data_IF_654672483543
#
_entry.id   IF_654672483543
#
_cell.length_a   1.000
_cell.length_b   1.000
_cell.length_c   1.000
_cell.angle_alpha   90.00
_cell.angle_beta   90.00
_cell.angle_gamma   90.00
#
_symmetry.space_group_name_H-M   'P 1'
#
loop_
_entity.id
_entity.type
_entity.pdbx_description
1 polymer ?
#
# COMPACT_ATOMS: atom_id res chain seq x y z
N UNK A 1 -1.71 15.01 24.09
CA UNK A 1 -1.74 14.26 23.31
C UNK A 1 -3.75 14.26 23.10
N UNK A 2 -3.77 14.64 21.52
CA UNK A 2 -5.06 14.41 20.98
C UNK A 2 -5.35 12.69 20.39
N UNK A 3 -6.29 12.14 21.54
CA UNK A 3 -6.83 10.90 21.16
C UNK A 3 -7.35 11.27 19.89
N UNK A 4 -6.97 10.49 18.32
CA UNK A 4 -7.12 10.51 17.29
C UNK A 4 -8.67 10.15 17.18
N UNK A 5 -9.78 10.43 16.75
CA UNK A 5 -11.02 10.69 17.02
C UNK A 5 -11.37 9.38 15.93
N UNK A 6 -11.34 7.47 16.54
CA UNK A 6 -11.64 6.38 15.56
C UNK A 6 -13.02 7.15 14.96
N UNK A 7 -13.34 7.25 14.15
CA UNK A 7 -14.50 7.29 13.25
C UNK A 7 -14.68 5.91 12.12
N UNK A 8 -14.93 5.11 13.02
CA UNK A 8 -14.85 3.87 12.34
C UNK A 8 -16.11 3.33 11.82
N UNK A 9 -16.47 3.27 10.80
CA UNK A 9 -17.71 2.60 10.49
C UNK A 9 -17.88 0.99 11.41
N UNK A 10 -18.68 1.04 11.84
CA UNK A 10 -18.41 -0.63 12.37
C UNK A 10 -19.80 -0.85 12.42
N UNK A 11 -19.37 -2.24 10.85
CA UNK A 11 -20.74 -2.27 10.00
C UNK A 11 -21.74 -3.27 11.60
N UNK A 12 -23.27 -2.93 11.29
CA UNK A 12 -24.16 -2.73 12.70
C UNK A 12 -24.20 -3.96 12.79
N UNK A 13 -23.61 -4.65 14.14
CA UNK A 13 -24.65 -5.48 15.05
C UNK A 13 -25.55 -4.73 15.48
N UNK A 14 -26.92 -4.55 15.02
CA UNK A 14 -28.59 -4.76 15.57
C UNK A 14 -29.38 -5.20 15.22
N UNK A 15 -29.60 -5.99 15.12
CA UNK A 15 -31.17 -6.86 14.73
C UNK A 15 -32.20 -5.67 15.40
N UNK A 16 -33.03 -4.98 14.46
CA UNK A 16 -33.73 -4.19 14.42
C UNK A 16 -33.67 -2.78 14.36
N UNK A 17 -33.96 -2.12 13.77
CA UNK A 17 -33.45 -0.55 13.71
C UNK A 17 -33.70 0.22 12.45
N UNK A 18 -34.50 0.74 11.37
CA UNK A 18 -34.63 1.53 10.74
C UNK A 18 -33.75 2.32 10.00
N UNK A 19 -33.35 2.07 8.65
CA UNK A 19 -32.60 2.80 8.03
C UNK A 19 -33.24 4.18 8.20
N UNK A 20 -32.37 5.23 8.68
CA UNK A 20 -32.46 6.55 8.42
C UNK A 20 -31.71 6.87 7.78
N UNK A 21 -32.30 7.67 6.45
CA UNK A 21 -31.74 8.27 5.40
C UNK A 21 -30.34 8.82 5.18
N UNK A 22 -30.21 9.06 3.92
CA UNK A 22 -28.83 9.15 2.87
C UNK A 22 -28.08 10.30 4.02
N UNK A 23 -27.78 10.43 4.93
CA UNK A 23 -26.44 11.30 5.35
C UNK A 23 -25.36 11.55 4.34
N UNK A 24 -25.16 12.48 3.60
CA UNK A 24 -24.02 11.92 2.37
C UNK A 24 -23.07 12.45 3.19
N UNK A 25 -22.24 11.92 4.07
CA UNK A 25 -21.21 12.12 5.47
C UNK A 25 -19.94 12.09 4.48
N UNK A 26 -19.60 13.24 3.87
CA UNK A 26 -17.94 13.34 3.68
C UNK A 26 -17.46 12.67 4.45
N UNK A 27 -16.58 11.79 4.12
CA UNK A 27 -16.12 10.70 5.12
C UNK A 27 -14.41 11.59 4.59
N UNK A 28 -13.82 12.64 5.11
CA UNK A 28 -12.82 13.25 4.99
C UNK A 28 -12.06 12.42 6.55
N UNK A 29 -11.06 11.35 5.54
CA UNK A 29 -9.83 10.47 6.56
C UNK A 29 -9.61 9.51 5.68
N UNK A 30 -8.17 9.65 5.64
CA UNK A 30 -7.40 8.19 4.85
C UNK A 30 -6.87 7.55 6.34
N UNK A 31 -6.24 6.65 6.60
CA UNK A 31 -6.20 5.85 7.56
C UNK A 31 -4.59 4.85 6.60
N UNK A 32 -3.00 5.43 7.57
CA UNK A 32 -2.56 4.98 6.63
C UNK A 32 -1.42 3.90 8.20
N UNK A 33 -1.33 3.31 7.45
CA UNK A 33 -0.10 2.07 8.41
C UNK A 33 1.16 2.15 8.05
N UNK A 34 2.28 2.02 8.71
CA UNK A 34 3.78 2.12 8.58
C UNK A 34 4.09 0.72 8.81
N UNK A 35 4.60 0.16 7.37
CA UNK A 35 5.02 -1.26 7.04
C UNK A 35 6.37 -1.22 7.12
N UNK A 36 7.22 -2.61 6.83
CA UNK A 36 8.30 -2.85 7.25
C UNK A 36 8.45 -4.19 6.84
N UNK A 37 8.84 -4.17 5.52
CA UNK A 37 9.56 -5.69 4.84
C UNK A 37 10.99 -5.84 4.76
N UNK A 38 11.71 -6.83 4.27
CA UNK A 38 12.92 -7.27 3.64
C UNK A 38 12.68 -8.02 2.49
N UNK A 39 13.32 -7.00 1.24
CA UNK A 39 13.06 -8.14 0.20
C UNK A 39 14.59 -7.92 -0.87
N UNK A 40 15.23 -9.73 -0.64
CA UNK A 40 16.39 -9.93 -1.01
C UNK A 40 17.55 -8.86 -0.29
N UNK A 41 17.50 -8.97 0.81
CA UNK A 41 18.28 -8.58 1.86
C UNK A 41 18.28 -6.58 1.70
N UNK A 42 16.85 -6.08 0.93
CA UNK A 42 16.89 -4.84 1.17
C UNK A 42 15.72 -4.17 2.24
N UNK A 43 15.73 -3.64 2.86
CA UNK A 43 15.10 -3.47 4.30
C UNK A 43 14.27 -2.21 3.78
N UNK A 44 12.55 -2.26 3.43
CA UNK A 44 11.66 -1.22 2.74
C UNK A 44 10.84 -0.74 4.21
N UNK A 45 10.79 0.13 4.19
CA UNK A 45 9.75 0.88 5.07
C UNK A 45 8.96 1.82 4.32
N UNK A 46 7.68 2.15 3.92
CA UNK A 46 7.15 2.34 3.52
C UNK A 46 5.30 2.63 4.49
N UNK A 47 4.65 3.59 3.60
CA UNK A 47 3.41 3.45 4.07
C UNK A 47 2.24 3.34 3.21
N UNK A 48 1.11 2.80 3.65
CA UNK A 48 0.14 2.41 2.57
C UNK A 48 -1.31 2.76 3.78
N UNK A 49 -2.18 3.11 2.46
CA UNK A 49 -3.39 3.39 2.73
C UNK A 49 -4.46 2.04 3.48
N UNK A 50 -4.98 2.17 4.75
CA UNK A 50 -5.75 0.65 4.94
C UNK A 50 -7.29 1.35 4.90
N UNK A 51 -8.03 0.47 4.54
CA UNK A 51 -9.59 0.73 4.26
C UNK A 51 -10.41 0.18 5.16
N UNK A 52 -10.21 -1.16 5.85
CA UNK A 52 -10.68 -1.54 7.04
C UNK A 52 -10.08 -2.32 7.75
N UNK A 53 -10.76 -2.98 9.25
CA UNK A 53 -10.03 -3.57 9.95
C UNK A 53 -11.20 -4.84 10.53
N UNK A 54 -10.77 -5.90 10.46
CA UNK A 54 -11.72 -7.35 10.31
C UNK A 54 -10.94 -7.40 12.37
N UNK A 55 -12.51 -6.91 12.86
CA UNK A 55 -12.48 -7.21 14.34
C UNK A 55 -13.40 -8.55 14.64
N UNK A 56 -13.06 -9.95 14.33
CA UNK A 56 -13.72 -10.92 15.60
C UNK A 56 -13.53 -11.26 16.34
N UNK A 57 -14.58 -10.62 17.19
CA UNK A 57 -15.12 -10.60 18.63
C UNK A 57 -13.41 -10.28 19.42
N UNK A 58 -14.45 -8.80 19.67
CA UNK A 58 -13.24 -8.05 21.02
C UNK A 58 -13.04 -8.68 22.11
N UNK A 59 -13.75 -10.03 22.31
CA UNK A 59 -14.13 -10.60 23.48
C UNK A 59 -12.56 -11.45 24.02
N UNK A 60 -12.08 -12.26 23.03
CA UNK A 60 -10.74 -13.21 22.64
C UNK A 60 -9.61 -12.88 22.50
N UNK A 61 -9.14 -11.30 22.51
CA UNK A 61 -8.41 -10.97 22.37
C UNK A 61 -7.56 -11.66 21.02
N UNK A 62 -8.21 -11.70 20.00
CA UNK A 62 -7.68 -11.81 18.70
C UNK A 62 -7.51 -11.02 18.03
N UNK A 63 -5.52 -10.96 17.60
CA UNK A 63 -4.72 -9.65 16.67
C UNK A 63 -6.49 -9.43 15.72
N UNK A 64 -6.17 -8.16 15.65
CA UNK A 64 -6.90 -6.96 14.70
C UNK A 64 -6.48 -7.28 13.52
N UNK A 65 -6.82 -7.99 12.33
CA UNK A 65 -6.79 -8.54 10.96
C UNK A 65 -7.13 -7.17 9.89
N UNK A 66 -5.93 -6.48 8.81
CA UNK A 66 -6.41 -6.07 8.06
C UNK A 66 -7.38 -6.31 7.11
N UNK A 67 -8.07 -5.71 5.97
CA UNK A 67 -9.38 -6.54 5.00
C UNK A 67 -8.95 -5.37 4.26
N UNK A 68 -9.06 -5.85 2.70
CA UNK A 68 -9.21 -5.40 1.63
C UNK A 68 -10.30 -4.86 1.04
N UNK A 69 -10.88 -4.07 0.67
CA UNK A 69 -12.65 -3.95 -0.25
C UNK A 69 -12.22 -3.54 -1.46
N UNK A 70 -12.47 -4.25 -2.56
CA UNK A 70 -12.18 -3.71 -4.09
C UNK A 70 -14.27 -3.96 -4.44
N UNK A 71 -14.13 -3.40 -5.60
CA UNK A 71 -15.24 -3.44 -6.69
C UNK A 71 -15.00 -3.98 -7.84
N UNK A 72 -15.98 -4.45 -8.64
CA UNK A 72 -16.03 -5.18 -9.43
C UNK A 72 -17.55 -5.11 -10.14
N UNK A 73 -17.62 -4.87 -11.30
CA UNK A 73 -18.87 -5.31 -11.96
C UNK A 73 -19.25 -6.79 -12.35
N UNK A 74 -20.50 -7.47 -11.89
CA UNK A 74 -20.81 -8.14 -12.50
C UNK A 74 -21.07 -8.92 -13.37
N UNK A 75 -21.17 -7.89 -14.56
CA UNK A 75 -21.10 -8.33 -16.15
C UNK A 75 -20.08 -7.61 -16.72
N UNK A 76 -19.02 -8.65 -16.90
CA UNK A 76 -17.74 -8.27 -17.61
C UNK A 76 -17.92 -9.30 -18.50
N UNK A 77 -17.37 -8.88 -20.32
CA UNK A 77 -17.52 -9.36 -21.33
C UNK A 77 -15.94 -10.59 -21.21
N UNK A 78 -15.69 -11.43 -22.04
CA UNK A 78 -14.79 -12.32 -21.13
C UNK A 78 -13.54 -11.71 -21.89
N UNK A 79 -13.20 -10.47 -22.34
CA UNK A 79 -11.77 -10.09 -23.16
C UNK A 79 -12.20 -8.57 -22.00
N UNK A 80 -12.68 -8.25 -21.13
CA UNK A 80 -12.72 -7.22 -19.81
C UNK A 80 -12.46 -8.33 -19.10
N UNK A 81 -12.80 -9.02 -18.82
CA UNK A 81 -12.39 -10.21 -17.62
C UNK A 81 -10.82 -10.53 -17.56
N UNK A 82 -10.60 -10.77 -18.54
CA UNK A 82 -9.05 -11.23 -19.00
C UNK A 82 -8.37 -9.79 -18.77
N UNK A 83 -8.70 -8.30 -19.45
CA UNK A 83 -7.69 -7.39 -18.81
C UNK A 83 -7.96 -6.95 -17.70
N UNK A 84 -9.54 -7.26 -16.81
CA UNK A 84 -9.32 -6.62 -15.31
C UNK A 84 -8.62 -7.69 -14.64
N UNK A 85 -8.45 -9.16 -15.08
CA UNK A 85 -7.75 -10.19 -14.40
C UNK A 85 -6.26 -9.58 -14.63
N UNK A 86 -5.53 -8.93 -15.44
CA UNK A 86 -4.28 -8.07 -15.56
C UNK A 86 -4.11 -7.24 -15.09
N UNK A 87 -4.75 -6.52 -15.07
CA UNK A 87 -4.69 -5.12 -14.74
C UNK A 87 -5.23 -4.94 -12.91
N UNK A 88 -5.97 -4.91 -12.64
CA UNK A 88 -6.86 -4.51 -11.05
C UNK A 88 -6.42 -5.34 -10.59
N UNK A 89 -6.83 -6.65 -10.72
CA UNK A 89 -6.55 -7.93 -9.71
C UNK A 89 -4.87 -8.12 -9.63
N UNK A 90 -4.34 -7.83 -10.56
CA UNK A 90 -3.00 -7.86 -10.31
C UNK A 90 -2.44 -6.53 -9.08
N UNK A 91 -2.82 -5.84 -9.51
CA UNK A 91 -2.83 -4.28 -8.58
C UNK A 91 -3.43 -4.52 -7.18
N UNK A 92 -4.45 -5.11 -6.46
CA UNK A 92 -5.25 -5.86 -5.75
C UNK A 92 -4.10 -6.35 -5.47
N UNK A 93 -3.89 -7.75 -5.82
CA UNK A 93 -2.67 -8.93 -5.10
C UNK A 93 -1.72 -7.94 -4.93
N UNK A 94 -0.79 -7.24 -5.85
CA UNK A 94 0.54 -6.16 -5.27
C UNK A 94 0.19 -5.69 -3.68
N UNK A 95 -0.85 -4.74 -3.72
CA UNK A 95 -1.24 -3.56 -2.28
C UNK A 95 -1.80 -4.56 -1.43
N UNK A 96 -2.17 -6.17 -1.73
CA UNK A 96 -3.04 -6.51 -0.17
C UNK A 96 -1.08 -7.58 0.19
N UNK A 97 -0.69 -7.91 -1.04
CA UNK A 97 0.78 -8.74 -0.68
C UNK A 97 1.45 -7.69 -0.01
N UNK A 98 1.76 -6.63 -0.30
CA UNK A 98 2.88 -5.96 0.23
C UNK A 98 2.37 -5.49 1.78
N UNK A 99 1.26 -5.40 1.99
CA UNK A 99 0.85 -4.92 2.89
C UNK A 99 0.25 -6.00 4.20
N UNK A 100 0.33 -7.05 3.52
CA UNK A 100 0.54 -8.29 4.72
C UNK A 100 -0.99 -8.96 4.82
N UNK A 101 -2.30 -8.36 3.95
CA UNK A 101 -3.43 -8.51 3.88
C UNK A 101 -3.53 -9.82 3.40
N UNK A 102 -4.67 -10.68 4.00
CA UNK A 102 -4.83 -12.13 3.52
C UNK A 102 -6.25 -11.93 2.93
N UNK A 103 -7.16 -11.35 3.44
CA UNK A 103 -8.45 -11.21 3.09
C UNK A 103 -8.74 -10.46 2.36
N UNK A 104 -9.86 -10.53 1.33
CA UNK A 104 -10.11 -9.62 0.38
C UNK A 104 -11.45 -9.85 0.14
N UNK A 105 -12.72 -8.17 0.27
CA UNK A 105 -13.66 -8.16 0.07
C UNK A 105 -14.17 -7.62 -1.20
N UNK A 106 -14.76 -8.57 -2.12
CA UNK A 106 -15.10 -7.94 -3.55
C UNK A 106 -16.73 -7.23 -3.75
N UNK A 107 -17.42 -6.50 -3.61
CA UNK A 107 -18.97 -6.65 -4.14
C UNK A 107 -18.44 -6.10 -5.75
N UNK A 108 -20.12 -6.72 -6.11
CA UNK A 108 -20.18 -6.96 -7.24
C UNK A 108 -21.24 -6.09 -7.46
N UNK A 109 -21.22 -4.74 -8.27
CA UNK A 109 -21.75 -4.15 -8.84
C UNK A 109 -22.69 -3.84 -10.20
N UNK A 110 -23.34 -3.67 -10.62
CA UNK A 110 -23.99 -3.08 -11.74
C UNK A 110 -23.80 -2.02 -12.88
N UNK A 111 -23.85 -1.36 -13.87
CA UNK A 111 -23.46 -0.36 -14.27
C UNK A 111 -23.98 0.98 -13.27
N UNK A 112 -25.37 0.44 -12.51
CA UNK A 112 -26.13 1.66 -12.32
C UNK A 112 -25.51 2.15 -10.64
N UNK A 113 -24.12 0.77 -10.56
CA UNK A 113 -23.58 1.35 -9.17
C UNK A 113 -24.37 0.58 -7.98
N UNK A 114 -25.11 -0.44 -8.14
CA UNK A 114 -26.28 -1.21 -7.39
C UNK A 114 -24.87 -2.31 -7.01
N UNK A 115 -24.68 -2.52 -5.84
CA UNK A 115 -24.36 -3.97 -5.09
C UNK A 115 -25.00 -4.67 -4.94
N UNK A 116 -24.94 -6.15 -5.62
CA UNK A 116 -25.86 -7.25 -5.80
C UNK A 116 -25.21 -8.16 -5.04
N UNK A 117 -23.94 -8.86 -4.82
CA UNK A 117 -23.33 -9.37 -4.07
C UNK A 117 -22.18 -8.89 -3.54
N UNK A 118 -21.57 -9.38 -2.14
CA UNK A 118 -20.19 -9.29 -1.53
C UNK A 118 -19.84 -10.73 -1.67
N UNK A 119 -18.19 -10.90 -1.77
CA UNK A 119 -18.09 -12.32 -1.66
C UNK A 119 -16.56 -11.77 -1.36
N UNK A 120 -16.12 -12.48 0.27
CA UNK A 120 -15.01 -12.57 0.65
C UNK A 120 -13.95 -13.96 -0.32
N UNK A 121 -12.75 -13.46 -0.26
CA UNK A 121 -11.80 -14.46 -1.14
C UNK A 121 -10.44 -14.51 0.34
N UNK A 122 -10.06 -15.52 -0.40
CA UNK A 122 -8.51 -14.88 0.46
C UNK A 122 -7.44 -14.75 -0.66
N UNK A 123 -6.38 -14.05 -0.65
CA UNK A 123 -5.39 -13.45 -1.57
C UNK A 123 -4.91 -14.81 -2.66
N UNK A 124 -4.69 -15.59 -1.95
CA UNK A 124 -4.07 -16.80 -2.56
C UNK A 124 -5.40 -16.95 -3.50
N UNK A 125 -6.63 -17.22 -3.44
CA UNK A 125 -7.67 -17.62 -4.15
C UNK A 125 -7.76 -16.92 -5.38
N UNK A 126 -7.35 -14.97 -4.86
CA UNK A 126 -7.38 -14.55 -6.27
C UNK A 126 -6.44 -14.35 -7.25
N UNK A 127 -5.57 -15.11 -6.68
CA UNK A 127 -3.62 -15.08 -7.58
C UNK A 127 -4.21 -16.47 -8.39
N UNK A 128 -5.20 -17.87 -8.22
CA UNK A 128 -4.87 -18.96 -8.42
C UNK A 128 -5.92 -18.67 -9.93
N UNK A 129 -7.28 -17.76 -9.74
CA UNK A 129 -7.85 -17.59 -10.58
C UNK A 129 -7.26 -16.61 -11.83
N UNK A 130 -5.82 -15.94 -11.57
CA UNK A 130 -5.36 -15.56 -12.65
C UNK A 130 -3.66 -15.97 -13.21
N UNK A 131 -3.65 -17.18 -12.62
CA UNK A 131 -2.13 -17.62 -12.55
C UNK A 131 -1.96 -18.04 -14.27
N UNK A 132 -2.47 -17.83 -15.15
CA UNK A 132 -2.05 -17.62 -15.98
C UNK A 132 -2.02 -16.16 -16.72
N UNK A 133 -2.28 -15.19 -16.18
CA UNK A 133 -2.07 -13.81 -16.55
C UNK A 133 -0.79 -13.25 -16.17
N UNK A 134 -0.69 -13.99 -15.14
CA UNK A 134 1.06 -13.19 -14.31
C UNK A 134 1.34 -13.94 -13.12
N UNK A 135 2.62 -13.69 -12.92
CA UNK A 135 3.05 -14.46 -12.08
C UNK A 135 3.72 -14.28 -10.84
N UNK A 136 3.33 -14.09 -9.49
CA UNK A 136 4.28 -13.50 -7.91
C UNK A 136 5.84 -13.50 -7.94
N UNK A 137 6.38 -14.41 -8.81
CA UNK A 137 7.01 -14.61 -8.77
C UNK A 137 8.06 -13.71 -9.81
N UNK A 138 7.66 -13.47 -11.18
CA UNK A 138 7.79 -12.76 -11.91
C UNK A 138 7.84 -11.21 -11.23
N UNK A 139 6.88 -10.46 -10.72
CA UNK A 139 6.52 -9.53 -10.13
C UNK A 139 7.50 -9.43 -8.78
N UNK A 140 8.10 -10.20 -7.97
CA UNK A 140 9.02 -10.15 -6.94
C UNK A 140 10.53 -10.29 -7.61
N UNK A 141 10.94 -10.87 -8.46
CA UNK A 141 11.95 -10.62 -8.95
C UNK A 141 12.32 -9.10 -9.99
N UNK A 142 10.86 -8.52 -10.42
CA UNK A 142 11.19 -7.32 -11.26
C UNK A 142 11.16 -6.75 -10.40
N UNK A 143 10.65 -6.75 -8.57
CA UNK A 143 10.63 -5.70 -7.45
C UNK A 143 12.25 -5.83 -7.17
N UNK A 144 12.84 -6.92 -6.87
CA UNK A 144 14.06 -7.42 -6.21
C UNK A 144 14.75 -6.46 -7.27
N UNK A 145 15.20 -6.78 -8.30
CA UNK A 145 16.12 -6.00 -9.63
C UNK A 145 15.71 -4.56 -9.67
N UNK A 146 15.08 -4.14 -9.38
CA UNK A 146 14.44 -3.05 -9.23
C UNK A 146 14.90 -1.95 -8.01
N UNK A 147 14.67 -2.19 -6.88
CA UNK A 147 15.56 -2.26 -5.82
C UNK A 147 16.92 -1.93 -5.83
N UNK A 148 17.03 -3.21 -6.18
CA UNK A 148 18.92 -3.63 -6.18
C UNK A 148 19.66 -2.03 -7.11
N UNK A 149 18.70 -2.23 -8.10
CA UNK A 149 19.29 -1.24 -8.77
C UNK A 149 19.31 0.16 -8.72
N UNK A 150 18.71 0.43 -7.94
CA UNK A 150 18.36 1.99 -7.56
C UNK A 150 19.29 2.04 -5.60
N UNK A 151 19.53 1.19 -4.97
CA UNK A 151 20.53 0.77 -4.49
C UNK A 151 21.59 0.79 -4.90
N UNK A 152 22.21 0.50 -5.81
CA UNK A 152 23.21 0.71 -6.06
C UNK A 152 23.70 1.84 -7.29
N UNK A 153 22.56 2.04 -7.74
CA UNK A 153 22.94 3.72 -8.30
C UNK A 153 22.74 4.79 -7.21
N UNK A 154 21.96 4.50 -6.40
CA UNK A 154 22.38 5.77 -4.97
C UNK A 154 23.52 5.38 -4.32
N UNK A 155 24.34 4.10 -4.32
CA UNK A 155 25.33 4.13 -3.18
C UNK A 155 25.97 5.15 -2.60
N UNK A 156 26.73 6.23 -3.62
CA UNK A 156 27.40 7.40 -3.01
C UNK A 156 26.89 8.47 -3.14
N UNK A 157 25.77 8.19 -2.93
CA UNK A 157 24.95 9.85 -2.66
C UNK A 157 24.29 9.68 -1.20
N UNK A 158 24.91 10.67 -1.02
CA UNK A 158 24.13 11.08 0.78
C UNK A 158 24.07 12.34 0.88
N UNK A 159 23.19 13.07 -0.01
CA UNK A 159 22.12 14.42 0.20
C UNK A 159 21.14 14.71 0.09
N UNK A 160 20.44 15.16 0.71
CA UNK A 160 18.98 15.38 1.12
C UNK A 160 18.62 16.21 -0.74
N UNK A 161 19.50 17.00 -1.23
CA UNK A 161 18.99 18.30 -2.15
C UNK A 161 19.24 17.40 -3.63
N UNK A 162 20.04 16.07 -3.81
CA UNK A 162 20.00 15.44 -5.00
C UNK A 162 19.07 14.46 -5.13
N UNK A 163 18.23 14.93 -6.16
CA UNK A 163 16.85 13.92 -6.69
C UNK A 163 17.38 13.21 -8.08
N UNK A 164 17.54 12.17 -8.04
CA UNK A 164 17.23 11.01 -8.73
C UNK A 164 15.60 10.68 -9.54
N UNK A 165 15.15 11.26 -10.73
CA UNK A 165 13.71 10.84 -11.61
C UNK A 165 13.95 9.75 -12.34
N UNK A 166 13.63 8.71 -11.86
CA UNK A 166 13.66 7.46 -12.09
C UNK A 166 12.35 7.15 -13.65
N UNK A 167 12.42 7.26 -14.59
CA UNK A 167 11.81 6.36 -15.48
C UNK A 167 11.53 4.93 -15.88
N UNK A 168 10.81 4.01 -16.05
CA UNK A 168 10.79 2.74 -16.45
C UNK A 168 9.86 3.03 -17.95
N UNK A 169 10.70 2.72 -18.92
CA UNK A 169 10.73 2.06 -20.28
C UNK A 169 10.45 0.78 -20.01
N UNK A 170 8.74 0.34 -20.18
CA UNK A 170 7.99 -0.73 -20.44
C UNK A 170 8.56 -1.65 -21.86
N UNK A 171 8.91 -0.66 -22.78
CA UNK A 171 8.51 -1.27 -24.42
C UNK A 171 10.02 -1.99 -24.79
N UNK A 172 11.17 -1.56 -23.84
CA UNK A 172 12.42 -1.87 -23.86
C UNK A 172 12.90 -2.36 -22.56
N UNK A 173 12.20 -2.72 -21.40
CA UNK A 173 12.77 -3.13 -20.41
C UNK A 173 13.83 -2.37 -19.32
N UNK A 174 13.62 -1.27 -19.61
CA UNK A 174 15.10 -0.47 -18.60
C UNK A 174 14.53 0.49 -17.79
N UNK A 175 16.03 1.04 -17.04
CA UNK A 175 15.52 2.20 -16.10
C UNK A 175 16.28 3.70 -16.31
N UNK A 176 15.35 4.52 -16.96
CA UNK A 176 16.22 5.61 -17.44
C UNK A 176 16.43 6.33 -16.26
N UNK A 177 17.31 7.68 -16.46
CA UNK A 177 17.21 8.10 -15.20
C UNK A 177 17.59 9.87 -15.53
N UNK A 178 17.30 10.94 -15.04
CA UNK A 178 18.00 12.30 -14.36
C UNK A 178 17.60 12.60 -13.54
N UNK A 179 19.22 13.70 -12.93
CA UNK A 179 19.20 13.91 -11.99
C UNK A 179 19.57 15.27 -11.67
N UNK A 180 19.29 15.83 -10.38
CA UNK A 180 19.30 17.34 -10.31
C UNK A 180 20.23 17.01 -8.99
N UNK A 181 21.56 17.75 -8.60
CA UNK A 181 22.45 17.56 -7.51
C UNK A 181 21.70 19.02 -6.24
N UNK A 182 21.26 20.21 -6.77
CA UNK A 182 21.06 20.84 -6.20
C UNK A 182 19.39 20.79 -5.54
N UNK A 183 18.68 21.80 -4.69
CA UNK A 183 17.76 21.54 -4.69
C UNK A 183 16.69 22.16 -5.74
N UNK A 184 15.75 21.57 -6.11
CA UNK A 184 15.07 21.94 -7.41
C UNK A 184 13.46 21.36 -6.95
N UNK A 185 12.17 21.69 -8.13
CA UNK A 185 11.16 21.58 -7.37
C UNK A 185 10.54 19.67 -7.39
N UNK A 186 11.71 19.34 -7.97
CA UNK A 186 11.53 17.83 -7.26
C UNK A 186 11.79 16.98 -5.83
N UNK A 187 12.84 17.87 -5.41
CA UNK A 187 13.50 18.05 -3.88
C UNK A 187 11.94 17.68 -2.95
N UNK A 188 12.01 16.59 -2.11
CA UNK A 188 10.81 16.21 -1.55
C UNK A 188 11.32 15.72 -0.01
N UNK A 189 12.30 15.96 0.33
CA UNK A 189 12.79 15.95 1.48
C UNK A 189 12.69 17.35 2.16
N UNK A 190 11.67 17.75 3.12
CA UNK A 190 11.92 19.00 3.46
C UNK A 190 12.72 19.16 5.16
N UNK A 191 12.92 20.82 5.06
CA UNK A 191 14.60 21.16 5.78
C UNK A 191 14.05 20.55 7.71
N UNK A 192 12.73 20.50 7.46
CA UNK A 192 12.49 20.69 9.03
C UNK A 192 12.69 19.36 9.40
N UNK A 193 12.41 18.06 8.31
CA UNK A 193 12.79 16.76 8.80
C UNK A 193 14.25 16.29 8.38
N UNK A 194 14.90 17.25 7.51
CA UNK A 194 16.47 17.02 7.31
C UNK A 194 17.02 17.50 9.16
N UNK A 195 17.32 18.74 9.60
CA UNK A 195 17.40 19.22 10.58
C UNK A 195 16.84 18.30 11.99
N UNK A 196 15.89 17.79 11.87
CA UNK A 196 15.56 17.08 12.87
C UNK A 196 16.43 15.50 12.92
N UNK A 197 17.18 15.11 12.05
CA UNK A 197 17.37 13.44 11.62
C UNK A 197 18.98 13.91 11.86
N UNK A 198 19.73 15.29 11.36
CA UNK A 198 20.98 15.84 12.04
C UNK A 198 21.61 15.93 13.32
N UNK A 199 19.97 16.67 13.92
CA UNK A 199 20.65 16.76 15.15
C UNK A 199 20.52 15.51 16.12
N UNK A 200 19.50 14.01 16.11
CA UNK A 200 19.54 13.36 16.22
C UNK A 200 20.57 12.71 15.81
N UNK A 201 21.58 12.79 15.27
CA UNK A 201 22.86 11.66 14.68
C UNK A 201 23.88 12.36 15.58
N UNK A 202 23.60 13.96 15.52
CA UNK A 202 24.87 14.43 17.05
C UNK A 202 24.31 14.06 18.24
N UNK A 203 23.16 13.60 18.71
CA UNK A 203 23.13 13.03 19.94
C UNK A 203 23.61 11.61 20.59
N UNK A 204 23.28 11.25 19.35
CA UNK A 204 23.29 9.65 19.03
C UNK A 204 24.80 8.91 18.94
N UNK A 205 25.88 9.98 18.36
CA UNK A 205 27.24 9.92 18.31
C UNK A 205 28.17 10.53 19.63
N UNK A 206 27.52 11.62 20.17
CA UNK A 206 27.71 12.01 21.16
C UNK A 206 27.83 10.82 22.76
N UNK A 207 26.39 10.38 22.83
CA UNK A 207 26.19 9.40 23.78
C UNK A 207 27.21 8.37 23.44
N UNK A 208 27.54 7.65 22.35
CA UNK A 208 28.72 6.80 21.76
C UNK A 208 30.07 7.26 22.46
N UNK A 209 30.54 8.18 22.20
CA UNK A 209 31.98 8.73 23.10
C UNK A 209 31.50 8.65 24.30
N UNK A 210 31.00 8.57 24.86
CA UNK A 210 30.77 8.90 26.69
C UNK A 210 30.55 7.22 27.12
N UNK A 211 30.36 6.42 26.18
CA UNK A 211 30.95 4.75 26.34
C UNK A 211 31.63 3.95 26.41
N UNK A 212 32.66 4.89 26.40
CA UNK A 212 34.34 4.33 25.92
C UNK A 212 35.09 4.58 27.60
#
# INVERSE_FOLDING_TARGET
MRALRKRCLIAGVHPTGISNGSQDRNLEGQYYCIFRTEISGIHVLFDAPILAEHSINTSFGLPKTFVDLKLRTIKMKPSEWANHNRSDVLKWWVESFLTGIEKIYIAYHDRQGNVHKIINRKLRELWRDCEHDWSPNICGHFLSRCLGNIKTLLANVDSASTVYLLEYDAENGNLRYKYATERSEYTFIPDWFRLMMEESLEHLNAATQFQI
#
